data_IF_557275850033
#
_entry.id   IF_557275850033
#
_cell.length_a   1.000
_cell.length_b   1.000
_cell.length_c   1.000
_cell.angle_alpha   90.00
_cell.angle_beta   90.00
_cell.angle_gamma   90.00
#
_symmetry.space_group_name_H-M   'P 1'
#
loop_
_entity.id
_entity.type
_entity.pdbx_description
1 polymer ?
#
# COMPACT_ATOMS: atom_id res chain seq x y z
N UNK A 1 -16.52 10.30 23.07
CA UNK A 1 -16.00 10.87 22.11
C UNK A 1 -14.25 10.55 22.15
N UNK A 2 -14.14 9.90 20.86
CA UNK A 2 -12.92 9.71 20.59
C UNK A 2 -12.25 10.77 19.56
N UNK A 3 -11.24 10.76 19.89
CA UNK A 3 -10.75 11.76 19.56
C UNK A 3 -9.77 11.57 17.98
N UNK A 4 -10.50 12.64 16.94
CA UNK A 4 -10.33 12.37 15.62
C UNK A 4 -8.98 12.41 14.45
N UNK A 5 -8.77 11.78 13.71
CA UNK A 5 -7.60 11.75 12.50
C UNK A 5 -6.19 11.58 13.58
N UNK A 6 -6.17 11.22 14.81
CA UNK A 6 -4.44 11.27 15.19
C UNK A 6 -4.32 9.47 15.50
N UNK A 7 -3.39 8.68 15.08
CA UNK A 7 -3.03 7.25 15.40
C UNK A 7 -3.20 7.08 16.63
N UNK A 8 -3.68 6.04 16.58
CA UNK A 8 -4.25 5.49 18.59
C UNK A 8 -2.99 5.57 19.16
N UNK A 9 -3.11 5.32 20.25
CA UNK A 9 -1.54 4.79 21.21
C UNK A 9 -0.64 3.57 20.69
N UNK A 10 -1.67 2.69 20.30
CA UNK A 10 -1.63 1.43 20.18
C UNK A 10 -0.82 1.28 18.51
N UNK A 11 -1.55 2.16 17.48
CA UNK A 11 -0.85 2.48 16.44
C UNK A 11 0.33 3.01 15.88
N UNK A 12 0.52 3.99 17.59
CA UNK A 12 2.13 5.04 17.46
C UNK A 12 3.09 4.52 17.56
N UNK A 13 2.83 2.82 18.49
CA UNK A 13 4.12 1.97 18.46
C UNK A 13 4.77 1.58 17.30
N UNK A 14 4.05 1.25 16.12
CA UNK A 14 4.36 1.06 14.70
C UNK A 14 5.65 1.83 14.05
N UNK A 15 5.03 3.46 14.17
CA UNK A 15 5.68 3.91 13.52
C UNK A 15 6.93 4.21 13.33
N UNK A 16 8.03 4.61 12.05
CA UNK A 16 9.19 4.10 12.14
C UNK A 16 9.53 3.00 11.21
N UNK A 17 8.53 1.91 11.55
CA UNK A 17 8.98 0.67 11.11
C UNK A 17 8.97 -0.21 9.78
N UNK A 18 8.10 0.29 9.21
CA UNK A 18 8.20 0.64 7.28
C UNK A 18 9.10 1.31 6.82
N UNK A 19 9.55 2.47 7.28
CA UNK A 19 9.75 3.95 6.36
C UNK A 19 11.25 3.24 5.68
N UNK A 20 12.02 2.44 6.22
CA UNK A 20 13.14 1.62 5.86
C UNK A 20 12.74 1.14 4.56
N UNK A 21 12.42 0.05 4.54
CA UNK A 21 11.57 -0.69 3.74
C UNK A 21 10.94 -0.13 2.25
N UNK A 22 9.99 1.02 2.93
CA UNK A 22 9.08 1.75 2.14
C UNK A 22 10.13 3.00 0.74
N UNK A 23 11.21 3.12 1.52
CA UNK A 23 12.22 3.73 0.88
C UNK A 23 13.04 3.04 -0.30
N UNK A 24 12.68 1.63 0.24
CA UNK A 24 13.69 0.34 -1.05
C UNK A 24 12.81 -0.10 -1.75
N UNK A 25 11.86 -0.33 -1.15
CA UNK A 25 10.32 -0.05 -2.65
C UNK A 25 10.49 1.23 -3.55
N UNK A 26 10.43 1.96 -3.09
CA UNK A 26 10.53 3.21 -3.84
C UNK A 26 11.87 3.42 -4.87
N UNK A 27 12.85 3.12 -4.17
CA UNK A 27 14.22 2.89 -5.20
C UNK A 27 14.02 1.74 -6.39
N UNK A 28 13.83 0.93 -6.20
CA UNK A 28 13.76 -0.36 -6.77
C UNK A 28 12.80 -0.29 -7.18
N UNK A 29 11.73 -0.02 -7.85
CA UNK A 29 10.66 0.36 -8.81
C UNK A 29 10.83 2.06 -9.09
N UNK A 30 11.55 2.92 -8.67
CA UNK A 30 11.44 3.74 -9.86
C UNK A 30 12.95 4.56 -9.69
N UNK A 31 14.28 4.33 -9.93
CA UNK A 31 15.51 4.60 -10.10
C UNK A 31 15.84 5.69 -10.37
N UNK A 32 16.09 6.35 -9.84
CA UNK A 32 16.16 7.99 -10.24
C UNK A 32 15.12 8.97 -9.93
N UNK A 33 14.08 8.67 -9.24
CA UNK A 33 13.24 9.45 -8.68
C UNK A 33 13.60 9.68 -7.35
N UNK A 34 13.57 10.91 -6.69
CA UNK A 34 13.71 11.40 -5.49
C UNK A 34 12.21 10.85 -4.87
N UNK A 35 12.14 10.92 -3.43
CA UNK A 35 11.30 10.85 -2.29
C UNK A 35 10.96 11.36 -1.16
N UNK A 36 10.50 12.41 -1.01
CA UNK A 36 10.51 13.23 0.28
C UNK A 36 10.43 12.58 1.76
N UNK A 37 10.74 12.87 2.63
CA UNK A 37 10.35 12.10 4.08
C UNK A 37 8.81 11.97 3.79
N UNK A 38 8.33 13.11 4.11
CA UNK A 38 6.99 13.20 4.29
C UNK A 38 5.62 12.45 3.54
N UNK A 39 6.62 11.53 2.24
CA UNK A 39 5.74 11.20 1.40
C UNK A 39 5.71 9.71 2.22
N UNK A 40 7.22 9.57 2.25
CA UNK A 40 7.47 7.90 2.97
C UNK A 40 6.62 7.49 4.16
N UNK A 41 6.51 8.71 5.11
CA UNK A 41 6.02 8.80 6.16
C UNK A 41 4.26 8.68 5.93
N UNK A 42 4.19 9.11 4.99
CA UNK A 42 2.33 9.24 4.75
C UNK A 42 2.05 8.10 4.17
N UNK A 43 3.07 6.98 3.39
CA UNK A 43 2.39 5.74 2.75
C UNK A 43 2.49 4.66 4.07
N UNK A 44 3.56 5.45 5.01
CA UNK A 44 3.91 4.29 6.27
C UNK A 44 2.17 4.45 7.09
N UNK A 45 1.82 5.60 7.23
CA UNK A 45 0.61 5.89 8.08
C UNK A 45 -0.57 5.07 7.38
N UNK A 46 -0.30 4.74 5.96
CA UNK A 46 -1.44 4.06 5.27
C UNK A 46 -1.33 2.67 5.47
N UNK A 47 0.02 2.31 5.41
CA UNK A 47 0.33 0.72 5.79
C UNK A 47 -0.03 0.25 7.25
N UNK A 48 0.52 1.30 7.85
CA UNK A 48 -0.44 1.31 9.44
C UNK A 48 -1.97 0.72 9.51
N UNK A 49 -2.59 1.67 8.97
CA UNK A 49 -3.92 1.64 8.89
C UNK A 49 -4.62 0.26 8.09
N UNK A 50 -3.92 0.08 6.85
CA UNK A 50 -3.99 -1.35 6.72
C UNK A 50 -3.70 -2.51 7.17
N UNK A 51 -2.68 -2.16 8.23
CA UNK A 51 -2.01 -3.40 9.30
C UNK A 51 -3.69 -3.17 10.35
N UNK A 52 -3.54 -2.30 10.83
CA UNK A 52 -4.81 -2.15 11.93
C UNK A 52 -6.03 -3.27 11.57
N UNK A 53 -6.47 -2.79 10.26
CA UNK A 53 -7.52 -3.29 9.57
C UNK A 53 -7.80 -4.78 9.16
N UNK A 54 -6.88 -5.43 8.99
CA UNK A 54 -6.52 -6.94 9.17
C UNK A 54 -6.53 -7.19 10.55
N UNK A 55 -6.14 -6.57 11.88
CA UNK A 55 -6.12 -7.48 12.44
C UNK A 55 -7.30 -7.25 13.19
N UNK A 56 -8.29 -6.42 13.00
CA UNK A 56 -9.61 -5.79 13.63
C UNK A 56 -10.28 -7.30 13.36
N UNK A 57 -9.89 -8.54 12.86
CA UNK A 57 -10.61 -9.78 12.91
C UNK A 57 -10.34 -10.51 13.76
N UNK A 58 -8.78 -10.18 14.46
CA UNK A 58 -8.29 -11.46 15.24
C UNK A 58 -8.29 -12.33 15.08
N UNK A 59 -7.45 -12.79 13.81
CA UNK A 59 -6.73 -13.64 13.08
C UNK A 59 -6.02 -14.50 13.74
N UNK A 60 -6.49 -15.85 13.87
CA UNK A 60 -6.10 -17.05 14.05
C UNK A 60 -5.14 -17.68 13.04
N UNK A 61 -5.39 -17.69 11.88
CA UNK A 61 -5.28 -18.46 10.70
C UNK A 61 -5.15 -17.55 9.64
N UNK A 62 -4.16 -18.01 8.37
CA UNK A 62 -4.30 -17.45 6.99
C UNK A 62 -5.56 -16.96 6.78
N UNK A 63 -6.30 -18.03 6.56
CA UNK A 63 -7.59 -18.09 6.02
C UNK A 63 -8.68 -17.00 6.98
N UNK A 64 -8.14 -16.53 7.91
CA UNK A 64 -8.97 -15.57 8.93
C UNK A 64 -9.16 -14.17 7.92
N UNK A 65 -7.48 -14.24 7.65
CA UNK A 65 -6.85 -12.83 7.22
C UNK A 65 -7.32 -12.77 5.56
N UNK A 66 -7.65 -14.02 4.90
CA UNK A 66 -8.00 -13.93 3.46
C UNK A 66 -9.82 -13.86 3.42
N UNK A 67 -10.44 -14.38 4.78
CA UNK A 67 -11.81 -13.83 4.86
C UNK A 67 -12.08 -12.28 4.79
N UNK A 68 -10.89 -11.33 5.91
CA UNK A 68 -11.30 -10.47 6.08
C UNK A 68 -10.64 -9.56 5.05
N UNK A 69 -9.97 -9.75 3.92
CA UNK A 69 -9.72 -9.02 2.71
C UNK A 69 -10.48 -9.53 1.56
N UNK A 70 -11.18 -10.31 1.52
CA UNK A 70 -11.88 -10.60 0.64
C UNK A 70 -13.53 -9.89 1.06
N UNK A 71 -13.73 -9.46 2.28
CA UNK A 71 -15.05 -8.70 3.00
C UNK A 71 -14.75 -7.28 2.87
N UNK A 72 -13.57 -7.14 3.05
CA UNK A 72 -13.41 -5.59 3.48
C UNK A 72 -12.27 -4.75 2.12
N UNK A 73 -11.16 -5.46 1.52
CA UNK A 73 -10.52 -4.58 0.39
C UNK A 73 -11.73 -4.77 -1.16
N UNK A 74 -11.86 -3.62 -1.90
CA UNK A 74 -11.90 -3.30 -3.41
C UNK A 74 -11.79 -4.53 -4.14
N UNK A 75 -12.39 -4.83 -5.27
CA UNK A 75 -12.03 -5.63 -5.46
C UNK A 75 -10.87 -4.51 -7.40
N UNK A 76 -10.07 -5.31 -7.85
CA UNK A 76 -9.58 -6.26 -7.88
C UNK A 76 -8.44 -6.83 -6.76
N UNK A 77 -8.31 -5.63 -6.11
CA UNK A 77 -7.15 -5.63 -4.81
C UNK A 77 -6.91 -6.12 -4.11
N UNK A 78 -8.20 -7.04 -3.43
CA UNK A 78 -8.47 -8.10 -2.97
C UNK A 78 -8.43 -9.32 -3.07
N UNK A 79 -8.24 -9.78 -4.60
CA UNK A 79 -8.00 -11.14 -5.20
C UNK A 79 -6.29 -10.89 -5.21
N UNK A 80 -6.11 -10.13 -6.14
CA UNK A 80 -4.28 -10.00 -6.43
C UNK A 80 -3.46 -10.49 -4.84
N UNK A 81 -4.31 -9.68 -3.73
CA UNK A 81 -3.38 -9.39 -2.52
C UNK A 81 -3.22 -10.54 -2.05
N UNK A 82 -4.49 -11.18 -1.97
CA UNK A 82 -4.48 -13.12 -1.43
C UNK A 82 -4.02 -13.62 -2.16
N UNK A 83 -3.31 -13.80 -3.45
CA UNK A 83 -2.54 -14.66 -4.04
C UNK A 83 -1.20 -14.32 -3.81
N UNK A 84 -0.56 -13.54 -3.60
CA UNK A 84 0.49 -12.96 -3.59
C UNK A 84 1.21 -13.62 -2.16
N UNK A 85 0.31 -12.85 -1.26
CA UNK A 85 0.47 -13.45 -0.04
C UNK A 85 0.07 -14.98 0.17
N UNK A 86 -0.47 -15.97 -0.46
CA UNK A 86 -0.48 -17.13 -0.36
C UNK A 86 0.97 -17.88 -1.05
N UNK A 87 0.82 -16.97 -2.14
CA UNK A 87 2.36 -17.70 -2.90
C UNK A 87 3.50 -17.19 -1.60
N UNK A 88 3.37 -15.80 -0.86
CA UNK A 88 4.92 -15.72 0.10
C UNK A 88 4.19 -16.92 1.39
N UNK A 89 3.19 -17.67 1.79
CA UNK A 89 3.59 -18.68 2.85
C UNK A 89 3.59 -19.77 2.27
N UNK A 90 3.28 -20.33 1.06
CA UNK A 90 3.80 -21.36 0.09
C UNK A 90 5.06 -21.76 -0.23
N UNK A 91 5.81 -20.62 -0.56
CA UNK A 91 7.56 -20.51 -1.25
C UNK A 91 8.01 -20.50 0.18
N UNK A 92 8.12 -20.03 0.93
CA UNK A 92 8.47 -20.18 2.31
C UNK A 92 9.28 -21.65 2.88
N UNK A 93 10.25 -22.14 2.36
CA UNK A 93 11.03 -23.39 2.73
C UNK A 93 12.25 -22.03 3.79
N UNK A 94 12.50 -23.23 4.32
CA UNK A 94 14.04 -22.60 5.67
C UNK A 94 15.01 -22.28 4.50
N UNK A 95 15.30 -22.63 3.65
CA UNK A 95 16.29 -21.78 2.36
C UNK A 95 15.89 -20.91 1.69
N UNK A 96 14.48 -20.21 1.80
CA UNK A 96 14.07 -19.29 0.41
C UNK A 96 14.03 -18.19 1.43
N UNK A 97 13.50 -17.93 2.57
CA UNK A 97 14.07 -16.67 3.03
C UNK A 97 15.02 -15.90 2.37
N UNK A 98 16.23 -16.24 2.72
CA UNK A 98 17.46 -15.74 2.23
C UNK A 98 17.87 -15.70 0.86
N UNK A 99 16.58 -16.73 -0.18
CA UNK A 99 17.09 -16.37 -1.42
C UNK A 99 16.19 -15.72 -1.74
N UNK A 100 14.58 -15.02 -1.21
CA UNK A 100 13.68 -13.94 -1.93
C UNK A 100 14.38 -12.58 -1.39
N UNK A 101 15.27 -12.72 -0.19
CA UNK A 101 15.36 -11.61 0.11
C UNK A 101 17.03 -11.17 -0.82
N UNK A 102 17.45 -12.01 -1.44
CA UNK A 102 18.39 -11.94 -2.55
C UNK A 102 18.14 -11.83 -4.05
N UNK A 103 17.23 -11.87 -4.36
CA UNK A 103 16.91 -11.71 -5.38
C UNK A 103 15.44 -11.50 -5.81
N UNK A 104 14.23 -11.17 -4.72
CA UNK A 104 12.96 -10.50 -4.62
C UNK A 104 13.63 -8.78 -4.31
N UNK A 105 12.61 -8.17 -5.02
CA UNK A 105 12.44 -6.83 -4.55
C UNK A 105 11.07 -6.56 -3.70
N UNK A 106 11.17 -7.09 -2.46
CA UNK A 106 10.34 -7.23 -1.26
C UNK A 106 10.94 -7.14 -0.18
N UNK A 107 11.76 -5.59 0.39
CA UNK A 107 12.33 -5.25 1.23
C UNK A 107 11.25 -5.16 2.75
N UNK A 108 9.85 -5.62 2.78
CA UNK A 108 9.07 -5.47 4.04
C UNK A 108 9.03 -7.04 4.81
N UNK A 109 9.10 -7.51 3.74
CA UNK A 109 9.02 -9.56 3.91
C UNK A 109 10.14 -9.62 4.90
N UNK A 110 11.42 -8.96 5.00
CA UNK A 110 12.41 -9.15 5.76
C UNK A 110 12.22 -8.18 7.30
N UNK A 111 10.81 -7.49 7.70
CA UNK A 111 10.28 -7.07 8.80
C UNK A 111 9.84 -8.65 9.53
N UNK A 112 9.62 -9.46 9.20
CA UNK A 112 8.84 -10.56 9.90
C UNK A 112 8.92 -10.66 11.17
N UNK A 113 10.48 -11.01 11.19
CA UNK A 113 11.08 -11.26 12.41
C UNK A 113 10.49 -10.34 13.81
N UNK A 114 10.91 -9.08 13.38
CA UNK A 114 10.24 -7.99 14.31
C UNK A 114 8.97 -7.68 14.46
N UNK A 115 8.39 -8.13 13.04
CA UNK A 115 6.77 -7.26 13.34
C UNK A 115 5.56 -8.76 14.34
N UNK A 116 6.50 -10.07 14.56
CA UNK A 116 5.84 -10.71 14.75
C UNK A 116 5.87 -11.22 16.08
N UNK A 117 7.01 -10.83 16.82
CA UNK A 117 6.25 -10.26 18.59
C UNK A 117 5.50 -9.21 18.53
N UNK A 118 5.53 -8.61 17.98
CA UNK A 118 4.80 -7.02 18.38
C UNK A 118 3.08 -7.58 17.83
N UNK A 119 2.88 -8.38 16.51
CA UNK A 119 1.81 -8.68 16.47
C UNK A 119 1.12 -9.99 17.07
N UNK A 120 1.75 -10.56 18.42
CA UNK A 120 1.79 -11.50 19.69
C UNK A 120 1.26 -11.14 20.26
N UNK A 121 1.66 -9.55 20.59
CA UNK A 121 1.68 -9.01 22.02
C UNK A 121 0.27 -8.42 21.74
N UNK A 122 0.18 -7.78 20.87
CA UNK A 122 -0.95 -6.53 20.31
C UNK A 122 -2.00 -7.99 20.09
N UNK A 123 -2.03 -8.78 19.53
CA UNK A 123 -3.37 -9.71 19.77
C UNK A 123 -3.53 -10.68 21.30
N UNK A 124 -2.31 -10.81 22.06
CA UNK A 124 -2.53 -11.01 23.11
C UNK A 124 -2.51 -12.49 23.20
N UNK A 125 -2.12 -13.13 22.20
CA UNK A 125 -2.20 -14.66 21.90
C UNK A 125 -1.17 -15.31 21.31
N UNK A 126 -0.75 -16.50 21.22
CA UNK A 126 0.18 -16.74 19.74
C UNK A 126 -0.29 -17.14 18.91
N UNK A 127 0.43 -16.56 17.87
CA UNK A 127 -0.34 -16.54 16.66
C UNK A 127 1.46 -17.73 15.61
N UNK A 128 0.97 -18.14 14.36
CA UNK A 128 1.90 -18.99 13.59
C UNK A 128 2.53 -17.48 12.50
N UNK A 129 4.32 -17.84 12.82
CA UNK A 129 4.69 -16.85 11.45
C UNK A 129 4.34 -16.98 10.42
N UNK A 130 3.60 -17.81 9.88
CA UNK A 130 2.92 -17.98 8.55
C UNK A 130 1.70 -16.40 8.20
N UNK A 131 0.81 -16.45 9.74
CA UNK A 131 -0.24 -15.49 9.49
C UNK A 131 0.86 -13.80 9.44
N UNK A 132 2.17 -13.79 10.45
CA UNK A 132 2.63 -12.84 10.06
C UNK A 132 2.99 -12.54 8.71
N UNK A 133 3.82 -13.99 8.46
CA UNK A 133 4.08 -13.48 6.87
C UNK A 133 3.01 -13.24 5.57
N UNK A 134 1.80 -13.60 6.13
CA UNK A 134 0.89 -13.23 5.34
C UNK A 134 0.63 -12.15 5.30
N UNK A 135 -0.05 -11.41 6.46
CA UNK A 135 0.21 -9.46 6.61
C UNK A 135 1.21 -8.98 5.63
N UNK A 136 2.45 -9.32 6.62
CA UNK A 136 3.27 -8.39 5.77
C UNK A 136 3.13 -8.63 3.99
N UNK A 137 2.74 -9.35 3.66
CA UNK A 137 2.65 -10.20 1.82
C UNK A 137 1.63 -8.94 1.21
N UNK A 138 0.36 -8.93 2.11
CA UNK A 138 -0.20 -7.72 2.01
C UNK A 138 0.42 -6.70 1.76
N UNK A 139 0.56 -6.38 2.85
CA UNK A 139 1.16 -4.78 3.15
C UNK A 139 2.12 -4.46 2.12
N UNK A 140 3.06 -5.38 1.68
CA UNK A 140 3.70 -5.11 0.94
C UNK A 140 3.42 -4.81 -0.51
N UNK A 141 2.33 -5.80 -0.74
CA UNK A 141 1.97 -5.70 -2.18
C UNK A 141 1.26 -4.41 -2.65
N UNK A 142 0.19 -3.94 -1.62
CA UNK A 142 -0.75 -2.24 -1.53
C UNK A 142 0.47 -1.29 -1.75
N UNK A 143 1.26 -1.64 -0.52
CA UNK A 143 2.52 -0.38 -0.93
C UNK A 143 3.11 -0.42 -2.11
N UNK A 144 3.58 -1.29 -2.65
CA UNK A 144 4.06 -1.46 -3.98
C UNK A 144 3.37 -0.73 -4.90
N UNK A 145 1.81 -1.03 -4.83
CA UNK A 145 0.90 -0.47 -6.23
C UNK A 145 0.93 0.87 -5.63
N UNK A 146 0.53 1.25 -4.65
CA UNK A 146 0.58 3.15 -3.71
C UNK A 146 2.50 3.93 -4.78
N UNK A 147 3.05 3.10 -4.15
CA UNK A 147 4.31 3.45 -4.60
C UNK A 147 4.51 3.44 -6.29
N UNK A 148 4.29 2.52 -6.94
CA UNK A 148 4.01 2.03 -8.02
C UNK A 148 3.58 3.48 -8.66
N UNK A 149 2.04 3.91 -8.73
CA UNK A 149 1.29 4.87 -9.47
C UNK A 149 1.98 6.31 -8.80
N UNK A 150 2.29 6.30 -7.51
CA UNK A 150 2.91 7.63 -7.22
C UNK A 150 4.18 8.15 -8.24
N UNK A 151 5.15 7.04 -8.23
CA UNK A 151 6.37 7.12 -8.81
C UNK A 151 6.18 7.57 -10.29
N UNK A 152 5.22 6.67 -11.53
CA UNK A 152 4.60 7.11 -12.63
C UNK A 152 3.78 8.17 -12.65
N UNK A 153 3.04 8.69 -11.90
CA UNK A 153 2.19 10.15 -11.95
C UNK A 153 3.83 10.85 -11.79
N UNK A 154 4.71 10.74 -10.88
CA UNK A 154 5.67 11.85 -10.86
C UNK A 154 6.32 12.13 -12.05
N UNK A 155 6.93 10.91 -12.85
CA UNK A 155 7.59 10.41 -14.03
C UNK A 155 6.30 11.22 -15.08
N UNK A 156 5.30 10.65 -15.72
CA UNK A 156 4.91 11.55 -16.32
C UNK A 156 4.24 13.15 -16.70
N UNK A 157 4.47 13.64 -15.13
CA UNK A 157 4.59 15.21 -15.06
C UNK A 157 6.19 15.63 -15.13
N UNK A 158 6.89 14.89 -15.39
CA UNK A 158 8.24 15.65 -15.69
C UNK A 158 9.05 15.78 -14.41
N UNK A 159 8.42 15.72 -13.35
CA UNK A 159 9.18 15.97 -11.46
C UNK A 159 10.52 14.84 -11.32
N UNK A 160 11.27 15.44 -11.11
CA UNK A 160 12.22 14.55 -10.16
C UNK A 160 12.26 14.15 -8.97
N UNK A 161 11.74 14.45 -8.29
CA UNK A 161 11.16 14.49 -6.75
C UNK A 161 9.51 14.12 -6.29
N UNK A 162 9.18 13.22 -5.87
CA UNK A 162 7.96 12.99 -5.24
C UNK A 162 7.56 13.87 -3.61
N UNK A 163 6.68 14.27 -4.24
CA UNK A 163 5.69 15.21 -2.56
C UNK A 163 5.08 14.43 -2.40
N UNK A 164 4.16 15.32 -1.21
CA UNK A 164 2.55 14.10 -0.78
C UNK A 164 2.06 14.59 -1.26
N UNK A 165 1.50 15.77 -2.29
CA UNK A 165 0.54 16.72 -3.36
C UNK A 165 1.00 15.35 -4.53
N UNK A 166 2.07 14.69 -5.12
CA UNK A 166 1.71 13.56 -5.97
C UNK A 166 1.59 12.37 -5.57
N UNK A 167 1.56 12.37 -4.37
CA UNK A 167 0.89 11.15 -3.91
C UNK A 167 -0.79 11.29 -3.71
N UNK A 168 -1.29 12.35 -3.33
CA UNK A 168 -2.30 12.50 -3.14
C UNK A 168 -2.92 13.02 -4.60
N UNK A 169 -2.54 12.82 -5.49
CA UNK A 169 -3.08 12.96 -6.46
C UNK A 169 -3.19 11.69 -7.57
N UNK A 170 -2.27 11.17 -7.47
CA UNK A 170 -1.99 9.90 -7.88
C UNK A 170 -2.94 8.69 -7.00
N UNK A 171 -3.11 8.84 -6.48
CA UNK A 171 -4.05 7.98 -5.24
C UNK A 171 -5.40 8.18 -5.94
N UNK A 172 -5.72 9.70 -5.84
CA UNK A 172 -7.31 10.24 -6.07
C UNK A 172 -7.45 9.38 -7.60
N UNK A 173 -6.69 9.44 -8.97
CA UNK A 173 -6.48 8.99 -9.79
C UNK A 173 -7.08 7.56 -10.19
N UNK A 174 -6.58 7.23 -9.47
CA UNK A 174 -6.31 4.85 -9.05
C UNK A 174 -7.52 4.70 -8.60
N UNK A 175 -8.77 4.70 -9.29
CA UNK A 175 -9.78 3.87 -8.49
C UNK A 175 -10.12 3.01 -7.54
N UNK A 176 -8.86 2.39 -7.56
CA UNK A 176 -9.13 0.80 -6.72
C UNK A 176 -8.30 1.06 -5.17
N UNK A 177 -7.12 2.23 -5.59
CA UNK A 177 -5.99 2.83 -4.28
C UNK A 177 -7.35 3.91 -3.55
N UNK A 178 -7.90 4.65 -4.36
CA UNK A 178 -9.20 5.54 -3.93
C UNK A 178 -10.16 5.07 -3.03
N UNK A 179 -10.67 3.54 -3.47
CA UNK A 179 -11.43 2.93 -2.80
C UNK A 179 -10.86 2.30 -1.93
N UNK A 180 -9.65 2.05 -1.57
CA UNK A 180 -8.80 1.80 -0.38
C UNK A 180 -8.81 2.70 0.50
N UNK A 181 -8.56 4.35 0.15
CA UNK A 181 -8.28 5.55 0.99
C UNK A 181 -9.94 5.34 1.60
N UNK A 182 -10.60 5.40 1.40
CA UNK A 182 -12.31 5.80 1.20
C UNK A 182 -12.35 4.47 2.23
N UNK A 183 -12.30 3.08 2.16
CA UNK A 183 -12.32 2.31 3.61
C UNK A 183 -11.59 2.46 4.54
N UNK A 184 -10.17 2.91 4.75
CA UNK A 184 -9.82 3.14 5.77
C UNK A 184 -9.94 4.75 6.55
N UNK A 185 -10.39 5.06 6.02
CA UNK A 185 -10.94 6.80 6.25
C UNK A 185 -12.76 6.99 6.66
N UNK A 186 -13.61 6.10 6.12
CA UNK A 186 -14.79 6.29 6.34
C UNK A 186 -15.49 5.74 7.44
N UNK A 187 -14.62 4.97 8.96
CA UNK A 187 -15.28 5.25 10.36
C UNK A 187 -15.28 6.84 10.63
N UNK A 188 -15.15 6.92 10.12
CA UNK A 188 -14.79 8.48 10.47
C UNK A 188 -15.22 9.65 9.02
N UNK A 189 -16.39 10.51 9.36
CA UNK A 189 -17.11 11.11 8.61
C UNK A 189 -16.22 12.69 8.14
N UNK A 190 -15.15 12.44 7.63
CA UNK A 190 -13.81 13.46 7.23
C UNK A 190 -13.28 12.94 6.29
N UNK A 191 -13.51 12.79 5.08
CA UNK A 191 -13.27 13.19 3.87
C UNK A 191 -11.62 14.22 3.61
N UNK A 192 -10.39 14.21 3.74
CA UNK A 192 -9.77 15.11 4.01
C UNK A 192 -9.72 16.55 3.13
N UNK A 193 -10.43 17.22 4.01
CA UNK A 193 -10.84 18.65 2.51
C UNK A 193 -9.56 19.28 2.61
N UNK A 194 -8.75 18.96 1.75
CA UNK A 194 -7.83 19.66 1.13
C UNK A 194 -8.51 20.02 -0.24
N UNK A 195 -8.85 21.54 0.14
CA UNK A 195 -9.42 22.91 -0.61
C UNK A 195 -8.27 22.78 -2.05
N UNK A 196 -9.04 22.43 -3.09
CA UNK A 196 -8.32 22.95 -4.13
C UNK A 196 -9.37 24.62 -4.32
N UNK A 197 -7.87 25.53 -3.31
CA UNK A 197 -7.83 26.76 -3.74
C UNK A 197 -8.03 27.10 -5.66
N UNK A 198 -8.80 26.89 -6.41
CA UNK A 198 -9.38 27.30 -7.68
C UNK A 198 -9.26 28.63 -7.18
N UNK A 199 -8.21 29.49 -7.88
CA UNK A 199 -8.87 30.88 -8.33
C UNK A 199 -9.26 31.21 -9.07
N UNK A 200 -10.64 31.61 -8.33
CA UNK A 200 -11.98 32.30 -9.30
C UNK A 200 -11.12 33.77 -9.78
N UNK A 201 -11.35 33.09 -10.95
CA UNK A 201 -11.02 34.43 -12.04
C UNK A 201 -10.65 33.75 -13.55
N UNK A 202 -12.36 33.53 -14.44
CA UNK A 202 -12.60 33.96 -15.85
C UNK A 202 -12.01 33.66 -16.72
N UNK A 203 -12.07 32.77 -17.57
CA UNK A 203 -11.82 33.38 -19.21
C UNK A 203 -12.74 31.81 -19.76
N UNK A 204 -13.67 31.82 -21.04
CA UNK A 204 -13.70 30.96 -21.46
C UNK A 204 -12.91 30.72 -23.10
N UNK A 205 -12.13 29.65 -22.89
CA UNK A 205 -11.19 29.35 -23.67
C UNK A 205 -11.04 27.65 -24.59
N UNK A 206 -11.49 26.94 -25.25
CA UNK A 206 -11.31 26.08 -26.05
C UNK A 206 -11.11 24.78 -25.35
N UNK A 207 -12.01 23.44 -25.11
CA UNK A 207 -12.04 22.35 -24.83
C UNK A 207 -11.02 21.52 -25.81
N UNK A 208 -10.34 20.92 -25.34
CA UNK A 208 -9.39 19.93 -25.93
C UNK A 208 -9.61 18.54 -25.14
N UNK A 209 -10.54 17.96 -25.90
CA UNK A 209 -10.86 16.09 -25.22
C UNK A 209 -9.72 15.53 -24.84
N UNK A 210 -9.02 15.16 -23.86
CA UNK A 210 -7.76 14.42 -23.54
C UNK A 210 -8.09 12.26 -24.14
N UNK A 211 -7.64 12.05 -24.42
CA UNK A 211 -7.99 10.72 -25.03
C UNK A 211 -8.16 9.56 -23.69
N UNK A 212 -9.27 9.21 -23.84
CA UNK A 212 -9.68 8.03 -22.65
C UNK A 212 -8.79 6.35 -23.34
N UNK A 213 -7.55 6.84 -23.21
CA UNK A 213 -7.03 5.57 -22.85
C UNK A 213 -7.42 4.79 -21.82
N UNK A 214 -8.56 3.69 -22.01
CA UNK A 214 -9.41 2.50 -21.28
C UNK A 214 -7.60 1.23 -20.83
N UNK A 215 -7.04 1.93 -19.66
CA UNK A 215 -6.17 1.44 -18.85
C UNK A 215 -5.82 -0.26 -19.26
N UNK A 216 -6.90 -1.36 -18.62
CA UNK A 216 -7.18 -2.50 -18.87
C UNK A 216 -6.47 -3.35 -20.23
N UNK A 217 -6.57 -2.46 -21.48
CA UNK A 217 -6.05 -3.04 -22.46
C UNK A 217 -3.89 -2.84 -22.40
N UNK A 218 -3.63 -1.83 -21.55
CA UNK A 218 -2.31 -2.22 -21.07
C UNK A 218 -1.85 -3.22 -20.32
N UNK A 219 -2.87 -3.51 -19.60
CA UNK A 219 -2.16 -4.26 -18.31
C UNK A 219 -2.02 -5.56 -18.83
N UNK A 220 -2.93 -6.08 -19.79
CA UNK A 220 -2.63 -7.56 -20.29
C UNK A 220 -1.32 -8.16 -21.20
N UNK A 221 -1.29 -6.41 -22.14
CA UNK A 221 0.06 -7.07 -22.94
C UNK A 221 1.29 -6.74 -22.41
N UNK A 222 1.39 -6.03 -20.76
CA UNK A 222 2.76 -6.28 -20.45
C UNK A 222 3.00 -7.94 -19.52
N UNK A 223 2.05 -8.62 -19.45
CA UNK A 223 2.00 -9.69 -18.73
C UNK A 223 2.20 -10.70 -19.48
N UNK A 224 2.57 -10.72 -20.72
CA UNK A 224 2.69 -11.91 -21.85
C UNK A 224 4.38 -11.96 -22.61
N UNK A 225 4.99 -10.92 -22.39
CA UNK A 225 6.51 -10.79 -22.42
C UNK A 225 7.49 -11.05 -21.86
N UNK A 226 7.00 -11.74 -20.46
CA UNK A 226 8.29 -12.15 -19.50
C UNK A 226 8.08 -14.04 -19.33
N UNK A 227 7.32 -14.50 -20.51
CA UNK A 227 6.82 -15.64 -20.35
C UNK A 227 7.81 -16.49 -21.60
N UNK A 228 8.88 -15.97 -22.22
CA UNK A 228 9.78 -16.54 -23.09
C UNK A 228 11.38 -16.83 -22.30
#
# INVERSE_FOLDING_TARGET
MFNSGQMTIDQAQWRGMFIKSLYKVFQDNHPGIGVEQAVVERIEELVIRLLFELLDSRPVSTQDLEKRIQATFPAPINEWATVEAENAVKYTGKKHHSKMSAGSNKPMLSLVGKVHPMLRDHLGYKIDEKVTLYVISVLEYIASDIIKTTGNYVKNIRNTTATVQDLNIALRADKVLMDIMEMLYNDEGEHPTYAMGVPENGDEGTKQKAPELTYEKVRYSQNRISGH
#
